data_IF_157235679285
#
_entry.id   IF_157235679285
#
_cell.length_a   1.000
_cell.length_b   1.000
_cell.length_c   1.000
_cell.angle_alpha   90.00
_cell.angle_beta   90.00
_cell.angle_gamma   90.00
#
_symmetry.space_group_name_H-M   'P 1'
#
loop_
_entity.id
_entity.type
_entity.pdbx_description
1 polymer ?
#
# COMPACT_ATOMS: atom_id res chain seq x y z
N UNK A 1 27.51 -5.13 2.53
CA UNK A 1 26.36 -4.28 2.46
C UNK A 1 26.55 -4.14 1.58
N UNK A 2 25.43 -4.66 0.67
CA UNK A 2 24.42 -4.28 -0.25
C UNK A 2 24.21 -2.84 -0.51
N UNK A 3 24.87 -1.61 -1.07
CA UNK A 3 23.83 -0.08 -0.82
C UNK A 3 22.17 -1.02 -1.84
N UNK A 4 21.55 -1.09 -1.28
CA UNK A 4 20.34 -0.96 -2.19
C UNK A 4 20.45 0.32 -3.23
N UNK A 5 20.33 0.07 -4.28
CA UNK A 5 19.52 1.23 -5.68
C UNK A 5 18.69 1.90 -5.21
N UNK A 6 18.77 3.25 -4.52
CA UNK A 6 17.82 4.15 -4.35
C UNK A 6 16.84 4.55 -5.17
N UNK A 7 17.24 3.63 -6.83
CA UNK A 7 16.58 4.34 -7.94
C UNK A 7 15.32 3.69 -7.98
N UNK A 8 14.87 3.00 -7.32
CA UNK A 8 13.27 1.80 -7.48
C UNK A 8 12.69 2.52 -6.18
N UNK A 9 12.61 3.59 -5.43
CA UNK A 9 11.68 3.51 -4.36
C UNK A 9 10.28 4.03 -4.81
N UNK A 10 9.94 4.65 -6.18
CA UNK A 10 9.42 4.68 -6.91
C UNK A 10 8.49 4.33 -7.97
N UNK A 11 9.16 2.69 -7.88
CA UNK A 11 8.79 2.29 -9.07
C UNK A 11 7.70 0.73 -8.86
N UNK A 12 7.11 0.49 -10.18
CA UNK A 12 6.30 -0.38 -10.23
C UNK A 12 6.31 -1.87 -10.09
N UNK A 13 6.61 -2.69 -9.79
CA UNK A 13 6.72 -4.34 -9.52
C UNK A 13 5.60 -5.18 -10.06
N UNK A 14 5.65 -5.58 -11.65
CA UNK A 14 4.81 -6.10 -12.41
C UNK A 14 4.80 -7.87 -11.94
N UNK A 15 3.84 -8.60 -11.53
CA UNK A 15 4.23 -9.88 -11.44
C UNK A 15 3.38 -10.60 -12.69
N UNK A 16 4.18 -11.00 -13.97
CA UNK A 16 2.89 -11.52 -14.95
C UNK A 16 3.45 -12.19 -15.63
N UNK A 17 2.92 -13.35 -16.67
CA UNK A 17 3.71 -13.48 -17.81
C UNK A 17 4.24 -12.57 -18.82
N UNK A 18 5.15 -12.61 -19.93
CA UNK A 18 6.05 -11.55 -20.35
C UNK A 18 5.60 -10.78 -21.29
N UNK A 19 4.83 -11.52 -21.77
CA UNK A 19 3.44 -10.28 -22.94
C UNK A 19 2.37 -9.59 -21.97
N UNK A 20 1.99 -10.04 -21.65
CA UNK A 20 1.04 -9.10 -20.10
C UNK A 20 2.07 -7.80 -19.37
N UNK A 21 3.23 -8.65 -19.33
CA UNK A 21 4.15 -7.22 -18.67
C UNK A 21 4.47 -6.16 -19.33
N UNK A 22 4.75 -6.82 -20.77
CA UNK A 22 5.29 -5.60 -22.11
C UNK A 22 4.56 -4.91 -21.84
N UNK A 23 2.98 -5.17 -22.41
CA UNK A 23 1.89 -4.61 -22.36
C UNK A 23 1.58 -3.72 -21.53
N UNK A 24 1.50 -4.05 -20.37
CA UNK A 24 0.95 -3.15 -18.91
C UNK A 24 2.69 -2.17 -18.77
N UNK A 25 3.55 -2.55 -18.93
CA UNK A 25 4.42 -1.67 -19.27
C UNK A 25 4.16 -0.18 -19.72
N UNK A 26 4.32 -0.49 -21.12
CA UNK A 26 3.68 0.86 -21.76
C UNK A 26 2.48 1.61 -21.72
N UNK A 27 1.63 1.03 -20.80
CA UNK A 27 0.31 1.72 -20.36
C UNK A 27 1.02 2.76 -19.27
N UNK A 28 1.56 1.92 -17.68
CA UNK A 28 2.08 2.27 -17.06
C UNK A 28 3.23 3.44 -17.38
N UNK A 29 4.45 3.38 -17.68
CA UNK A 29 5.14 4.18 -18.60
C UNK A 29 4.37 5.32 -19.09
N UNK A 30 3.55 5.79 -19.94
CA UNK A 30 3.04 7.27 -20.11
C UNK A 30 2.47 8.00 -18.87
N UNK A 31 2.39 7.31 -17.50
CA UNK A 31 1.56 7.99 -16.22
C UNK A 31 3.02 8.43 -15.83
N UNK A 32 4.39 8.35 -15.99
CA UNK A 32 5.94 8.72 -15.68
C UNK A 32 5.85 7.18 -14.71
N UNK A 33 5.06 6.21 -14.87
CA UNK A 33 6.10 5.19 -13.95
C UNK A 33 6.61 4.43 -13.90
N UNK A 34 8.08 4.14 -13.66
CA UNK A 34 8.60 3.44 -14.10
C UNK A 34 8.56 1.69 -13.54
N UNK A 35 8.38 1.10 -14.47
CA UNK A 35 7.94 -0.24 -14.22
C UNK A 35 8.96 -1.64 -14.26
N UNK A 36 8.82 -2.60 -13.43
CA UNK A 36 9.77 -3.68 -13.09
C UNK A 36 9.36 -5.18 -13.22
N UNK A 37 9.42 -6.01 -14.19
CA UNK A 37 8.96 -7.61 -14.44
C UNK A 37 9.78 -8.18 -13.68
N UNK A 38 8.78 -8.68 -12.85
CA UNK A 38 9.14 -9.63 -11.60
C UNK A 38 8.82 -10.82 -11.85
N UNK A 39 9.47 -12.20 -12.32
CA UNK A 39 8.73 -13.22 -13.06
C UNK A 39 7.88 -14.00 -11.73
N UNK A 40 7.31 -14.81 -12.21
CA UNK A 40 6.29 -15.21 -11.17
C UNK A 40 6.45 -16.27 -10.15
N UNK A 41 7.55 -16.98 -10.27
CA UNK A 41 8.39 -17.65 -9.79
C UNK A 41 9.19 -17.34 -8.51
N UNK A 42 9.25 -15.97 -8.78
CA UNK A 42 10.46 -14.95 -7.69
C UNK A 42 9.25 -15.00 -6.12
N UNK A 43 10.03 -15.66 -5.56
CA UNK A 43 9.86 -15.73 -4.01
C UNK A 43 9.56 -14.08 -3.64
N UNK A 44 8.64 -13.56 -3.23
CA UNK A 44 8.57 -12.25 -2.32
C UNK A 44 9.55 -12.30 -1.43
N UNK A 45 10.22 -11.79 -1.86
CA UNK A 45 11.84 -11.30 -0.92
C UNK A 45 11.69 -9.89 -0.69
N UNK A 46 12.79 -9.30 0.06
CA UNK A 46 13.44 -8.06 -0.03
C UNK A 46 13.15 -7.16 -1.05
N UNK A 47 13.54 -7.51 -2.32
CA UNK A 47 13.45 -6.59 -3.52
C UNK A 47 12.12 -6.81 -3.84
N UNK A 48 10.99 -6.97 -3.42
CA UNK A 48 9.82 -6.89 -4.53
C UNK A 48 9.27 -6.05 -3.49
N UNK A 49 9.78 -5.94 -1.99
CA UNK A 49 9.26 -4.65 -1.41
C UNK A 49 10.11 -3.26 -1.65
N UNK A 50 10.99 -3.31 -2.30
CA UNK A 50 11.85 -2.12 -3.02
C UNK A 50 10.48 -0.89 -3.81
N UNK A 51 9.81 -1.51 -4.28
CA UNK A 51 8.83 -1.20 -4.98
C UNK A 51 7.50 -0.22 -4.25
N UNK A 52 7.45 0.76 -5.22
CA UNK A 52 6.33 1.64 -5.00
C UNK A 52 4.90 0.78 -4.54
N UNK A 53 4.93 0.14 -5.54
CA UNK A 53 3.39 -0.39 -5.56
C UNK A 53 4.00 -2.06 -6.48
N UNK A 54 3.29 -2.94 -6.29
CA UNK A 54 2.73 -4.21 -6.78
C UNK A 54 1.98 -4.21 -7.84
N UNK A 55 1.60 -5.21 -8.76
CA UNK A 55 0.95 -5.64 -9.82
C UNK A 55 1.07 -6.84 -9.74
N UNK A 56 -0.16 -7.91 -9.64
CA UNK A 56 -0.36 -9.29 -9.81
C UNK A 56 -1.24 -9.77 -10.72
N UNK A 57 -1.09 -9.72 -12.02
CA UNK A 57 -1.79 -10.21 -12.88
C UNK A 57 -1.76 -11.34 -13.43
N UNK A 58 -2.29 -12.33 -12.65
CA UNK A 58 -2.45 -14.00 -12.80
C UNK A 58 -3.56 -14.54 -12.43
N UNK A 59 -3.76 -16.02 -13.06
CA UNK A 59 -4.83 -16.33 -12.80
C UNK A 59 -5.12 -16.65 -11.31
N UNK A 60 -6.70 -16.51 -11.00
CA UNK A 60 -6.99 -16.33 -9.95
C UNK A 60 -6.55 -17.10 -8.44
N UNK A 61 -5.70 -18.67 -9.18
CA UNK A 61 -5.59 -19.42 -7.95
C UNK A 61 -4.10 -19.06 -7.49
N UNK A 62 -3.49 -18.78 -9.26
CA UNK A 62 -1.88 -18.42 -9.31
C UNK A 62 -1.61 -17.27 -8.20
N UNK A 63 -2.93 -16.36 -8.12
CA UNK A 63 -2.52 -14.57 -7.84
C UNK A 63 -2.78 -14.86 -5.92
N UNK A 64 -3.60 -15.90 -5.69
CA UNK A 64 -4.22 -16.37 -4.39
C UNK A 64 -2.63 -17.17 -4.05
N UNK A 65 -2.23 -18.16 -4.39
CA UNK A 65 -1.00 -18.88 -4.13
C UNK A 65 0.30 -17.93 -4.00
N UNK A 66 -0.01 -16.77 -4.73
CA UNK A 66 1.18 -15.32 -4.47
C UNK A 66 1.12 -15.14 -3.19
N UNK A 67 -0.35 -14.99 -3.01
CA UNK A 67 -0.52 -13.61 -1.95
C UNK A 67 -0.53 -14.12 -0.61
N UNK A 68 -0.80 -15.62 -0.52
CA UNK A 68 -0.23 -16.67 0.47
C UNK A 68 1.12 -16.76 1.06
N UNK A 69 2.04 -16.67 0.14
CA UNK A 69 3.60 -16.59 -0.07
C UNK A 69 4.17 -15.64 0.89
N UNK A 70 3.50 -14.67 0.36
CA UNK A 70 3.77 -13.16 0.53
C UNK A 70 3.58 -12.75 1.90
N UNK A 71 1.94 -13.19 2.22
CA UNK A 71 1.51 -12.74 3.94
C UNK A 71 2.26 -13.66 4.80
N UNK A 72 3.37 -14.79 4.83
CA UNK A 72 3.81 -15.70 5.79
C UNK A 72 5.22 -14.69 5.20
N UNK A 73 5.49 -13.26 4.98
CA UNK A 73 6.96 -13.07 4.75
C UNK A 73 6.69 -11.81 5.70
N UNK A 74 7.51 -10.96 6.84
CA UNK A 74 7.23 -10.03 7.71
C UNK A 74 7.68 -8.83 6.88
N UNK A 75 8.45 -8.30 5.82
CA UNK A 75 8.43 -7.32 5.29
C UNK A 75 7.55 -7.13 4.49
N UNK A 76 6.52 -6.34 4.61
CA UNK A 76 5.16 -6.37 3.03
C UNK A 76 4.91 -4.23 3.22
N UNK A 77 6.02 -3.99 2.51
CA UNK A 77 6.13 -2.45 2.44
C UNK A 77 5.01 -1.79 1.62
N UNK A 78 5.40 -2.65 0.29
CA UNK A 78 4.67 -2.28 -0.73
C UNK A 78 2.97 -2.79 -0.86
N UNK A 79 1.95 -1.88 -1.61
CA UNK A 79 1.29 -2.55 -1.45
C UNK A 79 1.03 -3.36 -2.55
N UNK A 80 0.18 -4.08 -2.78
CA UNK A 80 -0.24 -5.27 -3.75
C UNK A 80 -1.58 -5.41 -4.42
N UNK A 81 -1.79 -5.11 -5.45
CA UNK A 81 -3.03 -4.81 -6.15
C UNK A 81 -3.16 -6.13 -7.15
N UNK A 82 -4.39 -7.09 -7.29
CA UNK A 82 -4.66 -8.08 -7.76
C UNK A 82 -5.11 -7.06 -9.48
N UNK A 83 -4.86 -7.48 -10.67
CA UNK A 83 -5.05 -7.23 -12.12
C UNK A 83 -6.00 -8.35 -12.52
N UNK A 84 -7.11 -8.20 -12.72
CA UNK A 84 -8.05 -9.10 -12.91
C UNK A 84 -8.45 -8.95 -14.43
N UNK A 85 -9.28 -9.65 -15.10
CA UNK A 85 -9.79 -9.68 -16.63
C UNK A 85 -10.79 -8.36 -16.29
N UNK A 86 -11.31 -8.06 -17.51
CA UNK A 86 -12.26 -7.02 -17.96
C UNK A 86 -13.84 -7.32 -17.53
N UNK A 87 -13.87 -8.36 -17.33
CA UNK A 87 -15.18 -9.30 -17.14
C UNK A 87 -16.09 -8.88 -15.75
N UNK A 88 -16.33 -7.77 -15.57
CA UNK A 88 -17.33 -7.56 -14.16
C UNK A 88 -17.16 -6.59 -13.29
N UNK A 89 -18.29 -5.81 -12.71
CA UNK A 89 -17.76 -5.07 -12.11
C UNK A 89 -16.60 -5.70 -10.48
N UNK A 90 -15.63 -5.18 -10.20
CA UNK A 90 -14.84 -5.43 -8.88
C UNK A 90 -15.14 -5.00 -7.92
N UNK A 91 -15.87 -5.72 -6.45
CA UNK A 91 -15.82 -5.53 -5.69
C UNK A 91 -14.84 -5.23 -4.67
N UNK A 92 -13.77 -4.04 -4.64
CA UNK A 92 -12.75 -3.89 -4.06
C UNK A 92 -12.67 -4.38 -2.54
N UNK A 93 -13.66 -4.81 -2.03
CA UNK A 93 -13.51 -4.47 -0.53
C UNK A 93 -13.56 -6.03 -0.29
N UNK A 94 -14.32 -6.73 -0.57
CA UNK A 94 -14.26 -8.57 -1.03
C UNK A 94 -12.17 -9.08 -1.14
N UNK A 95 -11.73 -8.36 -2.18
CA UNK A 95 -10.54 -8.46 -2.43
C UNK A 95 -9.73 -8.20 -1.43
N UNK A 96 -10.00 -6.70 -0.56
CA UNK A 96 -9.13 -6.40 0.32
C UNK A 96 -9.43 -7.12 1.71
N UNK A 97 -10.44 -8.20 2.09
CA UNK A 97 -10.75 -9.04 2.78
C UNK A 97 -10.19 -10.51 2.97
N UNK A 98 -9.94 -10.40 1.73
CA UNK A 98 -8.95 -11.82 1.04
C UNK A 98 -7.41 -11.16 1.42
N UNK A 99 -6.66 -10.14 1.70
CA UNK A 99 -5.77 -9.92 1.67
C UNK A 99 -4.80 -8.83 0.76
N UNK A 100 -5.59 -8.50 -0.03
CA UNK A 100 -5.16 -7.69 -1.19
C UNK A 100 -5.13 -6.60 -0.98
N UNK A 101 -4.27 -5.21 -1.70
CA UNK A 101 -4.88 -4.04 -1.01
C UNK A 101 -5.63 -3.37 -2.08
N UNK A 102 -5.93 -3.57 -3.25
CA UNK A 102 -6.98 -3.03 -4.29
C UNK A 102 -6.95 -4.31 -5.02
N UNK A 103 -8.04 -4.02 -6.09
CA UNK A 103 -7.84 -5.20 -6.99
C UNK A 103 -8.59 -3.51 -8.53
N UNK A 104 -8.04 -4.58 -10.03
CA UNK A 104 -8.17 -3.51 -11.07
C UNK A 104 -8.58 -3.95 -12.17
N UNK A 105 -9.41 -3.87 -12.75
CA UNK A 105 -9.49 -3.96 -14.29
C UNK A 105 -8.05 -3.77 -15.21
N UNK A 106 -7.87 -4.39 -15.96
CA UNK A 106 -7.09 -3.48 -16.81
C UNK A 106 -7.23 -2.67 -17.39
N UNK A 107 -8.29 -2.32 -17.79
CA UNK A 107 -8.79 -0.69 -18.38
C UNK A 107 -8.83 -0.08 -17.23
N UNK A 108 -9.01 -0.08 -16.10
CA UNK A 108 -8.78 0.85 -14.48
C UNK A 108 -7.49 1.37 -14.52
N UNK A 109 -6.64 0.39 -14.84
CA UNK A 109 -5.76 -0.30 -14.01
C UNK A 109 -4.59 1.13 -13.90
N UNK A 110 -4.31 2.17 -14.30
CA UNK A 110 -3.81 3.68 -14.55
C UNK A 110 -4.85 4.17 -13.86
N UNK A 111 -5.79 4.35 -13.84
CA UNK A 111 -6.56 5.21 -12.96
C UNK A 111 -6.48 4.59 -11.10
N UNK A 112 -6.13 3.54 -11.06
CA UNK A 112 -6.12 2.53 -9.92
C UNK A 112 -4.57 2.41 -9.31
N UNK A 113 -3.85 2.59 -9.89
CA UNK A 113 -2.20 2.75 -9.92
C UNK A 113 -2.08 4.24 -9.82
N UNK A 114 -2.47 5.25 -10.12
CA UNK A 114 -2.48 7.08 -9.54
C UNK A 114 -2.96 7.13 -8.48
N UNK A 115 -3.94 6.15 -7.58
CA UNK A 115 -4.68 6.41 -6.74
C UNK A 115 -3.37 5.80 -5.48
N UNK A 116 -2.75 4.83 -6.06
CA UNK A 116 -1.47 4.18 -5.09
C UNK A 116 -0.18 4.85 -5.44
N UNK A 117 0.07 5.75 -6.40
CA UNK A 117 1.47 6.62 -5.64
C UNK A 117 1.51 7.11 -4.24
N UNK A 118 2.86 7.14 -3.69
CA UNK A 118 3.48 7.08 -2.55
C UNK A 118 3.28 8.97 -2.52
N UNK A 119 3.03 9.25 -1.61
CA UNK A 119 2.72 10.81 -0.92
C UNK A 119 4.06 10.90 -0.63
N UNK A 120 4.34 12.77 -1.09
CA UNK A 120 5.34 13.42 -0.25
C UNK A 120 5.62 12.66 1.47
N UNK A 121 6.77 12.37 1.61
CA UNK A 121 7.02 11.86 3.61
C UNK A 121 7.77 13.35 4.02
N UNK A 122 7.20 13.88 5.63
CA UNK A 122 7.10 14.62 5.67
C UNK A 122 8.29 14.15 7.07
N UNK A 123 8.41 12.94 7.36
CA UNK A 123 9.52 12.53 8.31
C UNK A 123 10.56 12.99 8.26
N UNK A 124 11.49 13.10 6.97
CA UNK A 124 12.90 13.90 7.09
C UNK A 124 12.81 15.37 7.95
N UNK A 125 11.66 15.86 7.07
CA UNK A 125 11.42 17.62 7.62
C UNK A 125 11.65 17.40 9.01
N UNK A 126 10.54 16.38 9.68
CA UNK A 126 10.39 16.84 11.25
C UNK A 126 11.58 16.30 12.09
N UNK A 127 12.17 15.26 11.46
CA UNK A 127 13.76 14.79 12.13
C UNK A 127 14.54 15.84 12.02
N UNK A 128 14.70 16.94 11.53
CA UNK A 128 15.28 18.31 11.32
C UNK A 128 15.16 19.01 12.15
N UNK A 129 13.83 18.97 12.38
CA UNK A 129 13.35 19.91 14.13
C UNK A 129 13.37 19.44 14.86
N UNK A 130 12.71 18.28 15.06
CA UNK A 130 12.94 17.24 16.80
C UNK A 130 13.34 16.45 16.73
N UNK A 131 14.18 15.99 16.41
CA UNK A 131 15.48 14.94 16.50
C UNK A 131 15.08 13.45 15.39
N UNK A 132 16.03 12.78 15.34
CA UNK A 132 15.87 12.17 14.03
C UNK A 132 15.56 10.75 15.12
N UNK A 133 15.64 10.33 16.66
CA UNK A 133 15.19 9.29 17.45
C UNK A 133 13.72 9.88 17.86
N UNK A 134 13.17 10.63 18.35
CA UNK A 134 12.42 11.19 18.52
C UNK A 134 10.92 10.95 17.85
N UNK A 135 11.46 11.14 16.33
CA UNK A 135 10.42 10.92 15.12
C UNK A 135 10.34 9.49 14.78
N UNK A 136 11.66 8.79 14.93
CA UNK A 136 11.85 7.00 14.72
C UNK A 136 10.73 6.81 15.53
N UNK A 137 10.49 6.79 16.96
CA UNK A 137 9.86 6.53 18.07
C UNK A 137 8.61 6.81 17.90
N UNK A 138 8.21 7.74 17.36
CA UNK A 138 6.60 8.39 16.89
C UNK A 138 6.62 7.22 15.82
N UNK A 139 6.87 7.62 15.10
CA UNK A 139 6.39 7.49 13.30
C UNK A 139 6.38 5.33 13.36
N UNK A 140 7.34 4.68 14.30
CA UNK A 140 7.23 2.99 14.06
C UNK A 140 6.13 3.01 14.64
N UNK A 141 6.08 2.95 16.07
CA UNK A 141 4.77 3.87 16.70
C UNK A 141 3.56 3.43 16.23
N UNK A 142 3.25 4.74 15.32
CA UNK A 142 2.17 5.52 14.28
C UNK A 142 2.18 3.83 13.52
N UNK A 143 2.79 3.47 12.93
CA UNK A 143 3.37 2.41 11.87
C UNK A 143 2.60 0.64 12.41
N UNK A 144 3.17 0.33 13.56
CA UNK A 144 2.35 -0.59 14.87
C UNK A 144 0.69 -0.50 14.02
N UNK A 145 0.23 0.45 15.19
CA UNK A 145 -1.41 0.97 15.18
C UNK A 145 -1.76 1.27 14.21
N UNK A 146 -1.15 1.63 12.53
CA UNK A 146 -1.73 1.20 11.37
C UNK A 146 -1.86 0.38 11.05
N UNK A 147 -0.84 -0.76 11.02
CA UNK A 147 -0.98 -2.29 10.45
C UNK A 147 -2.45 -2.78 11.67
N UNK A 148 -2.07 -2.68 13.13
CA UNK A 148 -3.12 -3.36 13.88
C UNK A 148 -4.54 -2.78 13.20
N UNK A 149 -4.95 -1.21 12.46
CA UNK A 149 -6.12 -1.01 11.84
C UNK A 149 -6.46 -1.79 10.43
N UNK A 150 -5.48 -1.99 9.64
CA UNK A 150 -5.59 -2.28 8.45
C UNK A 150 -6.18 -3.72 8.99
N UNK A 151 -5.50 -4.46 9.88
CA UNK A 151 -6.52 -5.80 10.31
C UNK A 151 -8.00 -5.92 10.94
N UNK A 152 -7.57 -4.86 11.71
CA UNK A 152 -9.57 -4.84 12.45
C UNK A 152 -10.21 -3.94 10.97
N UNK A 153 -9.91 -3.29 10.10
CA UNK A 153 -10.93 -2.69 9.00
C UNK A 153 -10.91 -4.26 8.24
N UNK A 154 -10.18 -5.35 8.22
CA UNK A 154 -10.11 -6.54 7.28
C UNK A 154 -10.92 -7.66 7.86
N UNK A 155 -11.38 -7.19 9.40
CA UNK A 155 -11.54 -8.53 10.00
C UNK A 155 -13.23 -8.03 10.50
N UNK A 156 -13.85 -6.41 10.54
CA UNK A 156 -15.20 -6.07 10.60
C UNK A 156 -15.29 -4.99 10.07
N UNK A 157 -16.74 -5.06 9.72
CA UNK A 157 -17.41 -3.81 9.15
C UNK A 157 -18.39 -3.00 10.28
N UNK A 158 -17.99 -3.31 11.79
CA UNK A 158 -18.48 -2.53 12.76
C UNK A 158 -17.54 -1.37 12.92
N UNK A 159 -18.09 0.20 12.82
CA UNK A 159 -17.78 1.17 12.49
C UNK A 159 -17.62 1.95 13.72
N UNK A 160 -18.59 1.26 14.96
CA UNK A 160 -18.43 1.73 16.01
C UNK A 160 -17.39 1.15 17.19
N UNK A 161 -16.80 -0.09 16.82
CA UNK A 161 -15.92 -0.60 17.15
C UNK A 161 -14.45 0.65 16.82
N UNK A 162 -14.84 1.17 15.61
CA UNK A 162 -13.34 1.43 14.51
C UNK A 162 -13.19 3.18 15.08
N UNK A 163 -14.24 3.54 15.86
CA UNK A 163 -14.50 4.83 16.25
C UNK A 163 -13.62 5.16 16.78
N UNK A 164 -13.06 4.88 18.42
CA UNK A 164 -12.25 5.10 19.01
C UNK A 164 -10.94 4.86 18.86
N UNK A 165 -10.33 3.85 18.26
CA UNK A 165 -9.06 4.05 17.49
C UNK A 165 -8.95 4.97 16.22
N UNK A 166 -10.02 5.19 15.57
CA UNK A 166 -10.16 6.69 14.35
C UNK A 166 -9.84 7.85 14.69
N UNK A 167 -10.33 8.30 16.39
CA UNK A 167 -10.11 9.90 16.39
C UNK A 167 -8.50 9.14 16.98
N UNK A 168 -8.03 8.72 17.56
CA UNK A 168 -6.41 8.62 18.05
C UNK A 168 -6.05 8.35 16.66
N UNK A 169 -6.03 7.41 15.75
CA UNK A 169 -5.46 7.55 14.37
C UNK A 169 -5.07 8.80 13.75
N UNK A 170 -6.25 9.41 13.95
CA UNK A 170 -6.55 10.70 13.01
C UNK A 170 -5.86 11.90 13.72
N UNK A 171 -5.61 11.91 14.77
CA UNK A 171 -4.90 12.68 15.90
C UNK A 171 -2.79 12.82 15.25
N UNK A 172 -2.82 11.27 15.68
CA UNK A 172 -1.46 10.77 15.17
C UNK A 172 -0.59 11.58 13.39
N UNK A 173 -1.53 10.38 12.86
CA UNK A 173 -1.10 10.85 11.44
C UNK A 173 -1.04 12.50 11.41
N UNK A 174 -2.12 13.29 11.58
CA UNK A 174 -1.57 14.55 11.03
C UNK A 174 -0.37 15.52 11.56
N UNK A 175 -0.13 15.02 12.78
CA UNK A 175 1.16 15.58 13.37
C UNK A 175 2.06 14.87 12.59
N UNK A 176 2.77 13.70 12.21
CA UNK A 176 3.58 13.42 11.38
C UNK A 176 3.34 13.39 9.76
N UNK A 177 2.34 14.38 9.32
CA UNK A 177 2.07 14.65 7.91
C UNK A 177 1.41 13.76 7.01
N UNK A 178 1.03 12.67 7.72
CA UNK A 178 0.47 11.53 7.03
C UNK A 178 -1.18 12.48 6.64
N UNK A 179 -1.74 13.40 6.17
CA UNK A 179 -2.80 14.25 5.94
C UNK A 179 -3.91 13.35 5.89
N UNK A 180 -3.77 12.52 4.32
CA UNK A 180 -4.59 11.53 3.41
C UNK A 180 -5.20 11.23 4.59
N UNK A 181 -4.40 9.94 5.25
CA UNK A 181 -5.18 8.43 6.40
C UNK A 181 -5.12 9.63 7.57
N UNK A 182 -5.16 10.81 8.07
CA UNK A 182 -5.36 11.31 9.27
C UNK A 182 -7.25 12.05 8.97
N UNK A 183 -7.38 12.63 7.42
CA UNK A 183 -8.45 12.67 7.03
C UNK A 183 -9.56 11.65 6.99
N UNK A 184 -9.05 10.35 6.38
CA UNK A 184 -10.00 9.54 6.10
C UNK A 184 -10.32 8.53 7.86
N UNK A 185 -9.15 8.73 8.57
CA UNK A 185 -9.77 8.66 10.00
C UNK A 185 -10.52 9.22 10.55
N UNK A 186 -10.54 10.51 10.87
CA UNK A 186 -10.87 11.52 11.14
C UNK A 186 -12.65 11.21 11.04
N UNK A 187 -12.78 11.67 9.32
CA UNK A 187 -14.53 10.62 8.71
C UNK A 187 -14.60 9.70 9.59
N UNK A 188 -14.03 9.01 9.20
CA UNK A 188 -14.30 7.19 10.18
C UNK A 188 -15.33 7.56 11.37
N UNK A 189 -14.42 8.66 12.51
CA UNK A 189 -14.38 8.77 13.39
C UNK A 189 -15.63 9.93 13.95
N UNK A 190 -16.42 10.23 12.45
CA UNK A 190 -17.03 11.61 12.65
C UNK A 190 -18.81 10.73 12.29
N UNK A 191 -18.34 9.18 12.25
CA UNK A 191 -19.10 8.50 11.18
C UNK A 191 -19.72 9.17 9.94
N UNK A 192 -19.31 9.59 9.23
CA UNK A 192 -19.18 10.24 7.69
C UNK A 192 -19.49 8.79 6.81
N UNK A 193 -20.18 8.85 6.00
CA UNK A 193 -20.26 8.09 4.41
C UNK A 193 -18.60 8.18 3.89
N UNK A 194 -18.00 7.47 4.07
CA UNK A 194 -16.65 7.33 3.68
C UNK A 194 -16.45 5.77 3.15
N UNK A 195 -16.31 5.27 1.91
CA UNK A 195 -15.69 4.12 1.55
C UNK A 195 -14.88 3.65 2.57
N UNK A 196 -14.66 2.28 2.95
CA UNK A 196 -13.89 1.80 3.52
C UNK A 196 -12.49 1.60 2.56
N UNK A 197 -12.56 1.43 1.73
CA UNK A 197 -11.82 0.76 0.81
C UNK A 197 -10.61 1.87 0.71
N UNK A 198 -11.02 3.20 0.50
CA UNK A 198 -10.46 4.37 0.92
C UNK A 198 -9.47 4.33 2.28
N UNK A 199 -10.04 4.24 3.26
CA UNK A 199 -9.63 4.09 4.93
C UNK A 199 -8.60 3.18 4.58
N UNK A 200 -8.64 2.16 4.09
CA UNK A 200 -7.77 1.40 4.12
C UNK A 200 -6.01 1.45 3.18
N UNK A 201 -6.69 2.40 2.13
CA UNK A 201 -6.10 2.91 0.50
C UNK A 201 -4.93 3.42 1.61
N UNK A 202 -5.72 4.97 2.10
CA UNK A 202 -4.80 5.87 2.98
C UNK A 202 -3.89 5.28 3.82
N UNK A 203 -4.63 4.25 4.62
CA UNK A 203 -3.73 3.63 5.87
C UNK A 203 -2.67 2.74 5.38
N UNK A 204 -2.83 1.90 4.28
CA UNK A 204 -1.44 1.61 4.01
C UNK A 204 -0.53 2.34 3.23
N UNK A 205 -0.62 3.24 2.48
CA UNK A 205 -0.12 4.18 1.87
C UNK A 205 0.67 4.98 2.95
N UNK A 206 0.53 4.99 3.94
CA UNK A 206 1.23 5.65 5.14
C UNK A 206 1.83 4.49 5.73
N UNK A 207 1.65 3.11 6.16
CA UNK A 207 2.60 2.44 6.52
C UNK A 207 3.57 2.16 4.99
N UNK A 208 3.68 2.39 4.38
CA UNK A 208 4.42 2.20 3.27
C UNK A 208 5.33 3.07 3.32
N UNK A 209 4.87 4.28 3.24
CA UNK A 209 5.94 5.82 3.70
C UNK A 209 6.60 5.72 4.81
N UNK A 210 6.24 5.33 5.97
CA UNK A 210 6.88 4.85 6.74
C UNK A 210 8.42 3.96 6.75
N UNK A 211 7.65 3.06 6.10
CA UNK A 211 8.90 1.46 5.75
C UNK A 211 10.19 1.83 5.07
N UNK A 212 9.85 2.66 4.11
CA UNK A 212 10.52 3.36 2.67
C UNK A 212 11.46 4.05 4.01
N UNK A 213 11.36 4.52 4.16
CA UNK A 213 11.81 6.04 5.20
C UNK A 213 12.90 5.24 6.01
N UNK A 214 12.48 3.99 6.68
CA UNK A 214 13.55 3.59 7.64
C UNK A 214 14.47 2.26 6.74
N UNK A 215 13.63 2.07 5.29
CA UNK A 215 14.39 1.07 4.90
C UNK A 215 15.52 1.80 3.93
N UNK A 216 15.80 3.07 3.56
CA UNK A 216 16.69 3.43 3.07
C UNK A 216 17.81 4.26 4.37
N UNK A 217 17.39 4.11 5.21
CA UNK A 217 18.35 4.86 5.86
C UNK A 217 19.79 4.05 6.65
#
# INVERSE_FOLDING_TARGET
MSELDKSHIGDIGIIADRETAAALTELLARDGWRVTHIPVDTTPTSSADAHALLLVVLPPDAADAWLARRQGNAAQAAPAIVVLPPDGAIDTWTWIRRGWDDAATRDDLAAVAARWRPPACSLARLEGVFGVAEVAQLSLGLRERLVAAVAMLRASDDRAALAETAHRLAGICGILGFDDAGRCWRALAETRDLPLPDVHRATRLAIAAIDRHYAGG
#
